data_IF_862622070925
#
_entry.id   IF_862622070925
#
_cell.length_a   1.000
_cell.length_b   1.000
_cell.length_c   1.000
_cell.angle_alpha   90.00
_cell.angle_beta   90.00
_cell.angle_gamma   90.00
#
_symmetry.space_group_name_H-M   'P 1'
#
loop_
_entity.id
_entity.type
_entity.pdbx_description
1 polymer ?
#
# COMPACT_ATOMS: atom_id res chain seq x y z
N UNK A 1 1.52 5.23 -16.02
CA UNK A 1 1.12 5.97 -14.78
C UNK A 1 2.44 5.46 -14.25
N UNK A 2 2.73 6.65 -12.64
CA UNK A 2 3.95 6.17 -12.21
C UNK A 2 4.26 4.48 -11.80
N UNK A 3 3.23 4.02 -11.49
CA UNK A 3 3.51 2.54 -11.13
C UNK A 3 3.60 1.66 -11.99
N UNK A 4 3.98 1.54 -13.73
CA UNK A 4 4.01 0.83 -14.49
C UNK A 4 5.96 1.41 -14.61
N UNK A 5 6.19 2.39 -14.25
CA UNK A 5 7.93 2.24 -14.41
C UNK A 5 8.57 1.54 -12.97
N UNK A 6 7.78 1.21 -11.69
CA UNK A 6 8.12 0.61 -10.77
C UNK A 6 8.76 -0.71 -10.92
N UNK A 7 7.92 -1.54 -12.28
CA UNK A 7 8.71 -2.98 -12.88
C UNK A 7 8.35 -3.70 -11.36
N UNK A 8 7.18 -3.30 -10.44
CA UNK A 8 6.44 -4.33 -9.49
C UNK A 8 6.48 -5.51 -9.76
N UNK A 9 6.68 -7.24 -9.42
CA UNK A 9 6.50 -8.74 -9.89
C UNK A 9 5.84 -9.26 -8.51
N UNK A 10 5.38 -9.85 -9.17
CA UNK A 10 4.79 -11.30 -8.36
C UNK A 10 5.96 -11.83 -6.91
N UNK A 11 5.26 -11.57 -5.53
CA UNK A 11 6.12 -12.13 -4.69
C UNK A 11 7.01 -11.04 -3.85
N UNK A 12 7.36 -10.29 -4.58
CA UNK A 12 8.23 -8.64 -4.08
C UNK A 12 7.58 -8.15 -2.85
N UNK A 13 8.25 -7.76 -1.71
CA UNK A 13 8.14 -7.20 -0.91
C UNK A 13 8.14 -5.17 -1.02
N UNK A 14 7.27 -4.83 -0.90
CA UNK A 14 7.14 -3.30 -1.31
C UNK A 14 6.84 -2.31 -0.26
N UNK A 15 7.78 -1.21 -0.28
CA UNK A 15 7.08 -0.12 0.52
C UNK A 15 6.29 0.80 0.20
N UNK A 16 5.49 1.80 0.22
CA UNK A 16 5.13 3.38 -0.28
C UNK A 16 4.86 4.12 1.26
N UNK A 17 5.98 5.29 0.99
CA UNK A 17 5.98 6.01 2.17
C UNK A 17 4.90 7.31 1.62
N UNK A 18 4.23 7.71 2.37
CA UNK A 18 3.04 8.34 1.93
C UNK A 18 2.36 8.21 0.65
N UNK A 19 1.46 7.07 1.19
CA UNK A 19 0.26 6.70 0.47
C UNK A 19 -1.08 6.86 -0.27
N UNK A 20 -1.52 8.39 0.32
CA UNK A 20 -2.53 9.40 0.68
C UNK A 20 -3.89 7.96 0.90
N UNK A 21 -4.58 8.28 -0.09
CA UNK A 21 -5.93 7.62 0.53
C UNK A 21 -5.62 6.26 0.23
N UNK A 22 -4.57 5.41 -0.41
CA UNK A 22 -4.33 4.03 0.02
C UNK A 22 -4.96 3.56 -1.76
N UNK A 23 -4.80 4.31 -2.95
CA UNK A 23 -5.24 3.52 -4.66
C UNK A 23 -3.71 3.33 -4.97
N UNK A 24 -2.79 4.01 -4.48
CA UNK A 24 -1.83 3.18 -4.54
C UNK A 24 -0.85 1.95 -4.55
N UNK A 25 -1.18 2.14 -3.00
CA UNK A 25 -1.11 0.75 -2.28
C UNK A 25 -2.38 -0.71 -2.69
N UNK A 26 -3.54 -0.12 -2.97
CA UNK A 26 -4.32 -1.43 -3.67
C UNK A 26 -3.62 -2.16 -4.96
N UNK A 27 -3.07 -1.38 -5.88
CA UNK A 27 -2.25 -1.15 -7.17
C UNK A 27 -1.30 -1.68 -6.74
N UNK A 28 -0.13 -1.68 -6.04
CA UNK A 28 0.97 -2.25 -5.45
C UNK A 28 0.86 -4.10 -5.13
N UNK A 29 -0.03 -4.13 -3.72
CA UNK A 29 -1.03 -5.18 -3.41
C UNK A 29 -1.45 -6.20 -4.84
N UNK A 30 -2.18 -5.93 -5.71
CA UNK A 30 -2.53 -6.74 -6.82
C UNK A 30 -1.14 -6.91 -7.51
N UNK A 31 -0.31 -6.34 -8.07
CA UNK A 31 0.90 -6.47 -8.55
C UNK A 31 1.64 -7.68 -7.91
N UNK A 32 2.13 -7.63 -6.51
CA UNK A 32 2.65 -8.45 -5.67
C UNK A 32 2.11 -9.92 -5.79
N UNK A 33 0.84 -10.01 -5.80
CA UNK A 33 -0.10 -10.90 -5.50
C UNK A 33 -0.30 -11.97 -4.35
N UNK A 34 -0.52 -13.33 -3.98
CA UNK A 34 -0.28 -13.75 -2.79
C UNK A 34 0.97 -13.82 -1.80
N UNK A 35 2.00 -13.92 -2.58
CA UNK A 35 3.35 -14.10 -1.40
C UNK A 35 4.02 -12.77 -1.21
N UNK A 36 3.35 -11.84 -2.05
CA UNK A 36 4.41 -10.41 -2.33
C UNK A 36 3.38 -10.04 -0.68
N UNK A 37 4.40 -9.04 -0.43
CA UNK A 37 4.23 -8.42 1.16
C UNK A 37 3.99 -6.17 0.51
N UNK A 38 2.98 -5.92 1.05
CA UNK A 38 3.43 -4.26 1.08
C UNK A 38 3.35 -3.83 2.09
N UNK A 39 3.69 -2.21 2.43
CA UNK A 39 3.57 -1.79 3.49
C UNK A 39 3.89 -0.31 3.12
N UNK A 40 2.54 0.24 4.55
CA UNK A 40 2.10 2.16 3.77
C UNK A 40 2.68 2.16 4.65
N UNK A 41 3.64 3.34 5.13
CA UNK A 41 4.12 4.50 6.04
C UNK A 41 3.19 5.78 5.85
N UNK A 42 2.53 6.52 7.10
CA UNK A 42 1.93 7.68 6.70
C UNK A 42 1.89 8.20 7.97
N UNK A 43 1.30 9.84 7.69
CA UNK A 43 1.33 10.40 9.06
C UNK A 43 0.24 10.97 9.60
N UNK A 44 -0.89 11.03 8.02
CA UNK A 44 -2.21 11.82 8.76
C UNK A 44 -3.26 10.38 8.87
N UNK A 45 -3.65 10.52 10.36
CA UNK A 45 -4.63 9.38 10.45
C UNK A 45 -5.70 9.48 9.94
N UNK A 46 -6.41 10.72 9.59
CA UNK A 46 -7.36 10.25 8.87
C UNK A 46 -7.03 10.02 7.65
N UNK A 47 -6.04 10.37 6.78
CA UNK A 47 -5.60 8.86 5.00
C UNK A 47 -5.70 7.61 5.71
N UNK A 48 -5.07 7.52 6.97
CA UNK A 48 -5.04 5.63 7.44
C UNK A 48 -6.10 5.32 7.39
N UNK A 49 -7.14 5.69 8.14
CA UNK A 49 -8.69 5.55 8.18
C UNK A 49 -9.25 4.75 6.95
N UNK A 50 -9.30 6.08 6.16
CA UNK A 50 -9.34 6.14 4.67
C UNK A 50 -9.05 4.53 3.99
N UNK A 51 -7.99 4.84 3.84
CA UNK A 51 -6.68 3.78 3.01
C UNK A 51 -7.35 1.99 3.84
N UNK A 52 -7.35 2.21 5.06
CA UNK A 52 -8.31 0.66 5.97
C UNK A 52 -9.47 0.08 5.30
N UNK A 53 -10.54 1.53 5.21
CA UNK A 53 -11.52 1.04 4.66
C UNK A 53 -11.51 0.94 3.19
N UNK A 54 -10.58 1.16 2.22
CA UNK A 54 -10.36 0.82 1.40
C UNK A 54 -10.01 -0.64 0.70
N UNK A 55 -8.84 -0.93 1.79
CA UNK A 55 -7.95 -2.18 1.48
C UNK A 55 -9.09 -2.94 2.37
N UNK A 56 -9.84 -2.99 3.04
CA UNK A 56 -10.67 -4.31 4.02
C UNK A 56 -10.86 -4.94 2.95
N UNK A 57 -11.37 -5.00 1.53
CA UNK A 57 -11.44 -5.34 0.62
C UNK A 57 -10.58 -6.29 -0.78
N UNK A 58 -9.55 -5.89 0.20
CA UNK A 58 -8.09 -5.76 -0.99
C UNK A 58 -6.63 -6.28 -0.09
N UNK A 59 -6.74 -7.62 -0.52
CA UNK A 59 -5.15 -8.24 -0.34
C UNK A 59 -4.70 -7.92 1.47
N UNK A 60 -3.46 -8.26 1.82
CA UNK A 60 -2.97 -8.03 2.70
C UNK A 60 -1.79 -7.03 2.73
N UNK A 61 -2.57 -5.89 3.05
CA UNK A 61 -1.14 -4.46 3.23
C UNK A 61 -1.26 -4.46 4.81
N UNK A 62 0.22 -4.06 4.96
CA UNK A 62 0.27 -3.87 6.65
C UNK A 62 0.37 -1.95 6.50
N UNK A 63 -0.31 -1.56 7.44
CA UNK A 63 0.16 0.04 7.55
C UNK A 63 0.52 0.49 9.13
N UNK A 64 1.52 1.50 8.97
CA UNK A 64 1.69 2.28 9.70
C UNK A 64 1.97 3.45 9.98
N UNK A 65 1.07 4.13 10.97
CA UNK A 65 1.56 5.16 11.36
C UNK A 65 2.32 5.73 12.08
N UNK A 66 2.93 6.83 11.03
CA UNK A 66 4.68 7.38 12.09
C UNK A 66 3.78 8.89 12.54
N UNK A 67 4.60 8.41 13.90
CA UNK A 67 4.14 9.85 14.86
C UNK A 67 5.38 10.10 15.10
N UNK A 68 5.78 11.38 14.55
CA UNK A 68 6.80 12.15 15.16
C UNK A 68 6.30 13.25 15.83
#
# INVERSE_FOLDING_TARGET
MVLERMLIVEGETVLKIGFGTGHCLKRIAECVGQTGKVYGIGISSGMIGMTKKRLEKAGQVNLFHALF
#
